data_IF_884013431220
#
_entry.id   IF_884013431220
#
_cell.length_a   1.000
_cell.length_b   1.000
_cell.length_c   1.000
_cell.angle_alpha   90.00
_cell.angle_beta   90.00
_cell.angle_gamma   90.00
#
_symmetry.space_group_name_H-M   'P 1'
#
loop_
_entity.id
_entity.type
_entity.pdbx_description
1 polymer ?
#
# COMPACT_ATOMS: atom_id res chain seq x y z
N UNK A 1 9.94 0.33 0.74
CA UNK A 1 9.95 2.18 0.19
C UNK A 1 11.20 2.06 1.25
N UNK A 2 10.66 1.64 2.59
CA UNK A 2 11.51 1.86 3.65
C UNK A 2 13.16 1.94 3.56
N UNK A 3 13.69 1.29 2.67
CA UNK A 3 15.23 0.85 2.77
C UNK A 3 15.41 0.94 1.18
N UNK A 4 14.82 1.79 0.37
CA UNK A 4 14.75 1.76 -0.94
C UNK A 4 16.54 2.00 -1.34
N UNK A 5 17.32 2.39 -0.73
CA UNK A 5 19.06 2.21 -1.15
C UNK A 5 19.51 1.09 -1.08
N UNK A 6 18.84 0.13 -0.53
CA UNK A 6 19.31 -1.31 -0.27
C UNK A 6 18.79 -2.07 -1.62
N UNK A 7 19.51 -3.03 -2.41
CA UNK A 7 19.55 -3.52 -3.87
C UNK A 7 18.29 -4.96 -3.00
N UNK A 8 17.69 -5.63 -3.40
CA UNK A 8 16.82 -6.62 -3.76
C UNK A 8 17.65 -7.84 -2.76
N UNK A 9 18.73 -8.19 -3.19
CA UNK A 9 19.35 -9.27 -2.31
C UNK A 9 19.91 -9.00 -0.88
N UNK A 10 20.15 -7.18 -1.03
CA UNK A 10 20.87 -6.53 -0.32
C UNK A 10 19.90 -7.01 1.21
N UNK A 11 18.26 -6.20 0.56
CA UNK A 11 16.97 -6.24 1.08
C UNK A 11 16.96 -7.53 1.64
N UNK A 12 17.24 -8.85 1.22
CA UNK A 12 16.80 -10.13 1.45
C UNK A 12 18.01 -10.71 2.92
N UNK A 13 18.84 -10.54 2.77
CA UNK A 13 19.84 -10.78 3.71
C UNK A 13 20.04 -9.93 4.67
N UNK A 14 19.75 -9.02 4.97
CA UNK A 14 19.12 -7.33 6.16
C UNK A 14 17.73 -7.82 6.74
N UNK A 15 16.92 -8.68 5.79
CA UNK A 15 15.84 -9.15 6.66
C UNK A 15 15.91 -10.43 7.56
N UNK A 16 16.76 -11.15 6.86
CA UNK A 16 17.09 -12.89 7.66
C UNK A 16 17.99 -12.44 8.97
N UNK A 17 18.76 -11.40 8.56
CA UNK A 17 19.98 -10.92 9.53
C UNK A 17 19.08 -10.44 10.82
N UNK A 18 17.77 -9.70 10.30
CA UNK A 18 16.84 -9.09 11.76
C UNK A 18 15.68 -9.64 12.01
N UNK A 19 15.62 -11.11 11.29
CA UNK A 19 14.12 -11.97 11.71
C UNK A 19 13.09 -11.30 11.09
N UNK A 20 13.02 -10.50 9.98
CA UNK A 20 11.83 -9.90 9.49
C UNK A 20 11.34 -10.91 8.27
N UNK A 21 9.91 -11.38 8.57
CA UNK A 21 9.71 -12.67 8.11
C UNK A 21 8.99 -12.20 6.67
N UNK A 22 8.71 -11.29 6.39
CA UNK A 22 8.38 -10.63 5.14
C UNK A 22 8.57 -9.26 4.63
N UNK A 23 7.92 -8.86 2.99
CA UNK A 23 8.57 -7.51 2.27
C UNK A 23 7.28 -7.25 1.82
N UNK A 24 6.82 -5.80 1.67
CA UNK A 24 6.14 -5.28 0.46
C UNK A 24 7.28 -4.98 -0.62
N UNK A 25 6.77 -5.40 -1.87
CA UNK A 25 7.53 -4.76 -2.72
C UNK A 25 7.30 -3.88 -3.52
N UNK A 26 8.24 -3.27 -4.52
CA UNK A 26 7.66 -1.55 -5.24
C UNK A 26 7.94 -2.79 -6.69
N UNK A 27 7.11 -2.63 -7.74
CA UNK A 27 7.04 -2.68 -9.02
C UNK A 27 8.64 -2.43 -9.63
N UNK A 28 9.11 -0.94 -9.71
CA UNK A 28 10.18 -0.77 -10.37
C UNK A 28 11.41 -1.24 -10.14
N UNK A 29 12.09 -1.83 -8.82
CA UNK A 29 13.22 -2.18 -8.52
C UNK A 29 12.70 -3.97 -8.82
N UNK A 30 11.62 -4.39 -8.62
CA UNK A 30 11.43 -6.02 -8.76
C UNK A 30 11.55 -6.13 -10.42
N UNK A 31 11.22 -4.76 -11.35
CA UNK A 31 11.28 -4.95 -12.72
C UNK A 31 12.46 -5.03 -13.16
N UNK A 32 13.42 -3.81 -12.49
CA UNK A 32 14.68 -3.47 -12.35
C UNK A 32 15.53 -5.30 -12.24
N UNK A 33 15.23 -5.94 -11.33
CA UNK A 33 16.10 -6.91 -11.27
C UNK A 33 15.70 -8.29 -11.65
N UNK A 34 14.12 -8.19 -11.95
CA UNK A 34 14.12 -9.50 -12.61
C UNK A 34 12.46 -9.77 -11.98
N UNK A 35 11.36 -10.33 -12.55
CA UNK A 35 10.51 -10.44 -11.57
C UNK A 35 10.60 -11.92 -11.36
N UNK A 36 10.99 -13.08 -11.70
CA UNK A 36 11.15 -14.58 -11.30
C UNK A 36 12.46 -14.12 -10.96
N UNK A 37 13.51 -14.01 -10.87
CA UNK A 37 14.75 -13.56 -10.12
C UNK A 37 14.10 -13.08 -8.85
N UNK A 38 13.59 -11.99 -9.06
CA UNK A 38 12.87 -11.75 -7.33
C UNK A 38 12.20 -12.72 -6.62
N UNK A 39 11.43 -12.93 -7.43
CA UNK A 39 10.28 -14.59 -6.80
C UNK A 39 11.27 -15.40 -6.03
N UNK A 40 12.60 -15.89 -6.57
CA UNK A 40 13.26 -16.65 -6.60
C UNK A 40 14.04 -16.84 -5.62
N UNK A 41 14.50 -15.00 -5.80
CA UNK A 41 15.24 -14.66 -4.34
C UNK A 41 14.69 -14.93 -3.16
N UNK A 42 13.31 -14.35 -3.14
CA UNK A 42 12.70 -13.97 -1.60
C UNK A 42 12.20 -15.65 -1.47
N UNK A 43 11.73 -16.43 -2.10
CA UNK A 43 11.13 -17.76 -1.67
C UNK A 43 12.31 -18.51 -1.45
N UNK A 44 13.38 -18.43 -1.60
CA UNK A 44 14.66 -19.25 -1.61
C UNK A 44 15.08 -19.00 -0.02
N UNK A 45 15.04 -17.80 0.21
CA UNK A 45 15.30 -17.38 1.50
C UNK A 45 13.84 -16.82 2.38
N UNK A 46 13.10 -17.82 2.04
CA UNK A 46 12.45 -18.47 3.28
C UNK A 46 11.47 -17.19 3.63
N UNK A 47 11.55 -15.88 2.96
CA UNK A 47 10.56 -14.60 3.35
C UNK A 47 9.43 -14.79 2.40
N UNK A 48 8.35 -14.67 2.99
CA UNK A 48 6.99 -13.70 2.42
C UNK A 48 7.01 -12.67 1.49
N UNK A 49 6.46 -12.35 0.57
CA UNK A 49 6.50 -11.09 -0.26
C UNK A 49 4.62 -10.75 0.55
N UNK A 50 4.76 -9.72 0.98
CA UNK A 50 3.04 -8.92 1.43
C UNK A 50 2.34 -8.30 0.70
N UNK A 51 2.71 -7.64 -0.08
CA UNK A 51 2.41 -6.98 -0.93
C UNK A 51 2.79 -6.66 -2.32
N UNK A 52 2.44 -6.28 -3.40
CA UNK A 52 3.07 -5.46 -4.67
C UNK A 52 2.63 -4.10 -4.84
N UNK A 53 3.47 -3.25 -4.64
CA UNK A 53 3.24 -1.67 -4.83
C UNK A 53 3.16 -1.13 -6.11
N UNK A 54 2.84 -0.70 -7.15
CA UNK A 54 1.27 -0.47 -7.19
C UNK A 54 0.72 -0.91 -8.32
N UNK A 55 -0.86 -0.58 -8.33
CA UNK A 55 -1.54 -0.52 -10.02
C UNK A 55 -2.33 0.50 -9.45
N UNK A 56 -3.23 0.84 -9.93
CA UNK A 56 -4.23 2.13 -10.19
C UNK A 56 -4.00 2.78 -11.15
N UNK A 57 -3.89 4.47 -10.89
CA UNK A 57 -4.21 5.57 -12.03
C UNK A 57 -5.55 5.44 -12.74
N UNK A 58 -6.26 4.81 -12.56
CA UNK A 58 -7.64 4.54 -13.16
C UNK A 58 -8.46 5.40 -13.64
N UNK A 59 -8.00 6.68 -13.78
CA UNK A 59 -9.28 8.19 -13.62
C UNK A 59 -8.92 8.50 -14.95
N UNK A 60 -8.12 8.33 -15.56
CA UNK A 60 -8.23 8.66 -17.43
C UNK A 60 -9.49 8.84 -17.74
N UNK A 61 -10.09 9.79 -18.69
CA UNK A 61 -11.28 10.13 -19.33
C UNK A 61 -11.13 9.59 -20.80
N UNK A 62 -9.64 9.75 -21.65
CA UNK A 62 -9.46 9.17 -22.78
C UNK A 62 -9.70 7.82 -22.81
N UNK A 63 -10.00 7.25 -23.71
CA UNK A 63 -10.30 6.03 -24.17
C UNK A 63 -9.02 5.00 -24.45
N UNK A 64 -7.71 5.42 -24.67
CA UNK A 64 -6.54 4.83 -25.09
C UNK A 64 -5.55 4.68 -24.07
N UNK A 65 -5.92 6.08 -23.22
CA UNK A 65 -5.19 6.16 -21.43
C UNK A 65 -5.94 5.16 -20.86
N UNK A 66 -7.13 4.52 -20.60
CA UNK A 66 -8.04 3.66 -20.09
C UNK A 66 -7.33 2.68 -20.39
N UNK A 67 -7.46 2.15 -21.46
CA UNK A 67 -7.07 0.92 -22.54
C UNK A 67 -5.24 0.74 -21.50
N UNK A 68 -4.50 2.41 -21.71
CA UNK A 68 -3.01 1.80 -21.03
C UNK A 68 -3.04 1.28 -19.70
N UNK A 69 -3.68 2.40 -18.51
CA UNK A 69 -3.90 1.86 -17.58
C UNK A 69 -3.98 0.16 -17.16
N UNK A 70 -5.66 -0.08 -17.91
CA UNK A 70 -5.86 -1.28 -17.99
C UNK A 70 -4.93 -2.54 -18.09
N UNK A 71 -3.92 -2.00 -19.41
CA UNK A 71 -3.41 -3.05 -19.56
C UNK A 71 -1.98 -3.10 -18.48
N UNK A 72 -1.74 -2.00 -18.10
CA UNK A 72 -0.48 -2.03 -16.82
C UNK A 72 -0.66 -2.35 -15.75
N UNK A 73 -1.98 -2.56 -15.30
CA UNK A 73 -2.55 -2.68 -13.89
C UNK A 73 -2.76 -4.40 -14.77
N UNK A 74 -2.65 -5.09 -15.43
CA UNK A 74 -3.12 -6.57 -15.22
C UNK A 74 -1.46 -6.94 -15.60
N UNK A 75 -0.37 -6.53 -15.96
CA UNK A 75 0.77 -6.77 -16.05
C UNK A 75 1.03 -7.16 -14.63
N UNK A 76 0.97 -5.90 -13.63
CA UNK A 76 1.00 -6.05 -12.16
C UNK A 76 0.35 -6.67 -11.36
N UNK A 77 -0.64 -7.46 -11.89
CA UNK A 77 -1.80 -8.60 -11.10
C UNK A 77 -0.83 -10.20 -11.44
N UNK A 78 -0.25 -10.01 -12.71
CA UNK A 78 0.74 -11.06 -13.37
C UNK A 78 1.76 -10.93 -12.01
N UNK A 79 2.58 -9.47 -12.25
CA UNK A 79 4.29 -9.65 -11.38
C UNK A 79 3.73 -10.11 -9.80
N UNK A 80 2.59 -9.70 -9.32
CA UNK A 80 1.89 -9.97 -7.73
C UNK A 80 2.04 -11.42 -8.14
N UNK A 81 0.89 -12.26 -8.71
CA UNK A 81 1.12 -14.00 -8.78
C UNK A 81 2.55 -14.25 -8.99
N UNK A 82 3.35 -14.02 -9.78
CA UNK A 82 4.59 -14.43 -9.96
C UNK A 82 5.26 -14.55 -8.76
N UNK A 83 5.33 -13.49 -8.00
CA UNK A 83 5.77 -12.87 -6.63
C UNK A 83 5.71 -14.16 -5.93
N UNK A 84 3.72 -14.59 -5.70
CA UNK A 84 3.35 -14.99 -4.35
C UNK A 84 2.91 -14.33 -3.45
N UNK A 85 2.30 -12.97 -3.98
CA UNK A 85 1.67 -12.35 -2.91
C UNK A 85 0.12 -12.37 -3.57
N UNK A 86 -1.07 -12.64 -2.80
CA UNK A 86 -2.02 -11.87 -3.29
C UNK A 86 -2.67 -10.84 -2.99
N UNK A 87 -2.06 -9.63 -2.88
CA UNK A 87 -2.40 -8.74 -2.71
C UNK A 87 -1.28 -7.34 -3.65
N UNK A 88 -2.64 -6.56 -4.49
CA UNK A 88 -1.85 -5.97 -5.01
C UNK A 88 -2.51 -4.26 -4.63
N UNK A 89 -1.32 -3.31 -3.75
CA UNK A 89 -2.34 -2.38 -3.58
C UNK A 89 -2.24 -0.83 -5.29
N UNK A 90 -3.41 -0.60 -4.74
CA UNK A 90 -3.74 0.74 -5.78
C UNK A 90 -3.80 1.75 -5.82
N UNK A 91 -3.01 2.56 -5.75
CA UNK A 91 -3.17 4.09 -5.95
C UNK A 91 -3.95 4.52 -6.56
N UNK A 92 -5.07 5.07 -7.04
CA UNK A 92 -5.89 5.21 -7.67
C UNK A 92 -6.05 6.06 -8.91
N UNK A 93 -4.97 6.80 -8.78
CA UNK A 93 -4.90 8.02 -9.50
C UNK A 93 -5.63 9.90 -9.42
N UNK A 94 -5.39 11.07 -9.56
CA UNK A 94 -5.52 12.13 -8.88
C UNK A 94 -6.80 12.64 -9.95
N UNK A 95 -7.04 13.88 -10.46
CA UNK A 95 -7.79 14.35 -11.29
C UNK A 95 -7.29 14.47 -12.49
N UNK A 96 -7.80 14.00 -13.89
CA UNK A 96 -7.41 14.22 -15.40
C UNK A 96 -7.01 15.95 -14.95
N UNK A 97 -5.62 16.01 -15.73
CA UNK A 97 -5.83 17.32 -16.08
C UNK A 97 -6.73 18.37 -16.90
N UNK A 98 -7.34 19.63 -16.09
CA UNK A 98 -7.98 20.27 -16.26
C UNK A 98 -9.38 20.32 -16.15
N UNK A 99 -9.66 18.90 -15.31
CA UNK A 99 -10.77 18.04 -14.83
C UNK A 99 -11.05 18.29 -13.38
N UNK A 100 -12.43 18.76 -13.19
CA UNK A 100 -12.69 19.01 -11.62
C UNK A 100 -13.83 17.79 -10.95
N UNK A 101 -14.09 17.09 -11.63
CA UNK A 101 -15.47 15.94 -11.52
C UNK A 101 -14.36 15.02 -10.47
N UNK A 102 -14.43 14.97 -9.23
CA UNK A 102 -14.09 14.06 -8.01
C UNK A 102 -14.93 13.23 -8.62
N UNK A 103 -15.98 13.16 -8.84
CA UNK A 103 -17.50 11.42 -8.72
C UNK A 103 -17.21 10.84 -9.93
N UNK A 104 -17.02 11.70 -11.05
CA UNK A 104 -16.42 11.17 -12.51
C UNK A 104 -15.57 10.12 -12.61
N UNK A 105 -14.27 10.92 -11.47
CA UNK A 105 -13.37 10.09 -11.32
C UNK A 105 -13.04 8.79 -10.69
N UNK A 106 -13.93 9.18 -9.29
CA UNK A 106 -14.27 7.62 -8.72
C UNK A 106 -14.81 6.33 -9.63
N UNK A 107 -16.10 6.89 -10.15
CA UNK A 107 -16.94 6.29 -11.39
C UNK A 107 -16.12 5.47 -12.07
N UNK A 108 -15.08 6.25 -12.69
CA UNK A 108 -14.12 5.43 -13.66
C UNK A 108 -13.39 4.88 -12.80
N UNK A 109 -12.57 5.01 -12.00
CA UNK A 109 -12.38 3.68 -10.80
C UNK A 109 -13.13 2.53 -11.18
N UNK A 110 -14.35 2.71 -10.77
CA UNK A 110 -15.26 1.75 -10.28
C UNK A 110 -15.45 0.69 -11.38
N UNK A 111 -15.15 1.44 -12.81
CA UNK A 111 -15.85 0.89 -14.17
C UNK A 111 -14.46 0.07 -14.49
N UNK A 112 -13.43 0.61 -14.11
CA UNK A 112 -11.85 -0.34 -14.16
C UNK A 112 -11.83 -1.25 -13.23
N UNK A 113 -12.00 -1.42 -12.23
CA UNK A 113 -12.52 -2.15 -10.77
C UNK A 113 -13.18 -3.84 -11.17
N UNK A 114 -14.43 -3.28 -12.14
CA UNK A 114 -15.02 -3.96 -12.75
C UNK A 114 -14.48 -5.01 -13.55
N UNK A 115 -13.48 -4.61 -14.21
CA UNK A 115 -13.39 -5.09 -15.30
C UNK A 115 -11.41 -5.84 -14.77
N UNK A 116 -10.96 -5.46 -13.92
CA UNK A 116 -9.83 -5.74 -13.24
C UNK A 116 -9.77 -6.71 -12.23
N UNK A 117 -11.15 -7.02 -11.18
CA UNK A 117 -11.56 -7.53 -10.08
C UNK A 117 -11.55 -9.17 -9.99
N UNK A 118 -12.65 -9.52 -11.52
CA UNK A 118 -12.47 -10.78 -11.60
C UNK A 118 -11.21 -11.22 -12.31
N UNK A 119 -10.58 -10.44 -13.08
CA UNK A 119 -8.81 -10.98 -13.75
C UNK A 119 -8.44 -11.29 -12.60
N UNK A 120 -7.96 -10.24 -11.39
CA UNK A 120 -6.86 -10.70 -10.36
C UNK A 120 -7.25 -11.61 -9.41
N UNK A 121 -8.83 -11.80 -9.99
CA UNK A 121 -8.99 -13.22 -8.83
C UNK A 121 -8.77 -14.67 -9.47
N UNK A 122 -8.89 -14.50 -10.76
CA UNK A 122 -8.09 -15.32 -11.66
C UNK A 122 -7.13 -16.10 -11.73
N UNK A 123 -6.26 -14.84 -11.33
CA UNK A 123 -4.65 -14.99 -10.55
C UNK A 123 -4.39 -15.41 -9.82
N UNK A 124 -5.48 -15.49 -8.58
CA UNK A 124 -5.24 -15.42 -7.24
C UNK A 124 -4.93 -13.88 -6.38
N UNK A 125 -5.15 -12.77 -6.92
CA UNK A 125 -4.32 -11.81 -6.52
C UNK A 125 -6.15 -10.98 -6.02
N UNK A 126 -5.86 -10.15 -5.10
CA UNK A 126 -6.57 -9.33 -4.77
C UNK A 126 -6.22 -7.80 -4.84
N UNK A 127 -7.25 -6.95 -5.27
CA UNK A 127 -6.86 -5.86 -5.13
C UNK A 127 -7.23 -5.06 -4.36
N UNK A 128 -5.86 -3.93 -3.73
CA UNK A 128 -6.33 -3.25 -2.24
C UNK A 128 -6.52 -1.54 -2.72
N UNK A 129 -7.31 -1.87 -2.65
CA UNK A 129 -7.79 0.00 -2.74
C UNK A 129 -7.00 1.07 -1.64
N UNK A 130 -5.95 2.12 -1.50
CA UNK A 130 -5.60 2.28 -0.58
C UNK A 130 -6.07 3.96 -0.86
N UNK A 131 -6.56 4.86 0.47
CA UNK A 131 -6.88 5.86 0.19
C UNK A 131 -5.80 6.98 0.75
N UNK A 132 -5.37 7.84 -0.03
CA UNK A 132 -4.38 8.52 0.19
C UNK A 132 -5.15 9.69 0.97
N UNK A 133 -3.91 10.74 1.88
CA UNK A 133 -4.55 11.54 2.94
C UNK A 133 -4.65 13.07 1.14
N UNK A 134 -5.56 13.66 1.76
CA UNK A 134 -6.41 14.75 0.50
C UNK A 134 -5.07 15.26 -0.29
N UNK A 135 -4.61 15.99 0.80
CA UNK A 135 -3.28 16.73 0.11
C UNK A 135 -3.20 16.51 -1.54
N UNK A 136 -2.89 14.73 -1.65
CA UNK A 136 -2.68 13.88 -2.94
C UNK A 136 -4.10 13.79 -4.25
N UNK A 137 -5.52 14.73 -3.37
CA UNK A 137 -6.33 14.34 -4.74
C UNK A 137 -6.63 15.22 -5.97
N UNK A 138 -5.92 15.91 -5.84
CA UNK A 138 -5.30 16.14 -7.62
C UNK A 138 -4.51 15.59 -8.48
N UNK A 139 -3.87 15.06 -7.74
CA UNK A 139 -1.99 14.53 -8.50
C UNK A 139 -1.90 12.72 -8.52
N UNK A 140 -2.47 12.32 -7.06
CA UNK A 140 -2.13 10.93 -7.16
C UNK A 140 -3.80 9.99 -6.65
N UNK A 141 -4.36 10.32 -5.85
CA UNK A 141 -5.91 9.74 -5.54
C UNK A 141 -6.71 10.52 -5.18
N UNK A 142 -7.84 10.30 -6.03
CA UNK A 142 -8.96 11.14 -5.56
C UNK A 142 -10.16 10.10 -4.48
N UNK A 143 -9.74 9.22 -3.90
CA UNK A 143 -9.78 8.54 -2.86
C UNK A 143 -9.37 8.91 -1.69
N UNK A 144 -9.91 10.00 -0.82
CA UNK A 144 -8.96 10.27 0.66
C UNK A 144 -9.37 9.95 1.70
N UNK A 145 -10.27 8.98 1.84
CA UNK A 145 -11.05 8.13 2.92
C UNK A 145 -10.78 6.66 3.22
N UNK A 146 -11.28 6.62 4.25
CA UNK A 146 -11.32 4.90 4.18
C UNK A 146 -12.78 4.59 3.50
N UNK A 147 -13.66 5.16 3.64
CA UNK A 147 -14.79 5.33 3.84
C UNK A 147 -15.23 5.46 2.54
N UNK A 148 -14.62 6.01 1.54
CA UNK A 148 -14.64 6.35 0.32
C UNK A 148 -13.99 5.07 -0.61
N UNK A 149 -13.16 4.84 -0.02
CA UNK A 149 -12.50 3.40 -0.76
C UNK A 149 -13.90 2.07 0.20
N UNK A 150 -13.76 2.01 0.92
CA UNK A 150 -14.99 0.73 1.14
C UNK A 150 -16.28 1.26 0.16
N UNK A 151 -17.06 2.49 -0.32
CA UNK A 151 -18.16 2.63 -0.83
C UNK A 151 -17.70 2.27 -2.17
N UNK A 152 -16.26 1.94 -3.06
CA UNK A 152 -15.86 1.58 -4.27
C UNK A 152 -15.56 0.05 -3.83
N UNK A 153 -15.33 -0.44 -2.90
CA UNK A 153 -15.08 -2.08 -2.76
C UNK A 153 -16.05 -2.94 -2.97
N UNK A 154 -17.19 -2.37 -1.62
CA UNK A 154 -18.51 -3.05 -1.36
C UNK A 154 -19.55 -3.19 -2.93
N UNK A 155 -18.89 -2.74 -3.86
CA UNK A 155 -19.60 -3.04 -5.26
C UNK A 155 -19.31 -4.34 -5.71
N UNK A 156 -18.26 -4.65 -4.84
CA UNK A 156 -17.70 -5.89 -6.11
C UNK A 156 -17.55 -6.91 -4.89
N UNK A 157 -17.36 -8.53 -5.01
CA UNK A 157 -17.06 -9.29 -3.95
C UNK A 157 -15.84 -8.88 -2.98
N UNK A 158 -15.82 -9.27 -1.35
CA UNK A 158 -14.71 -8.67 -0.68
C UNK A 158 -13.48 -9.51 -1.16
N UNK A 159 -13.05 -10.87 -2.20
CA UNK A 159 -12.34 -11.35 -2.27
C UNK A 159 -11.44 -11.33 -3.85
N UNK A 160 -12.03 -10.11 -4.11
CA UNK A 160 -11.25 -9.14 -5.64
C UNK A 160 -11.20 -7.96 -5.19
N UNK A 161 -12.12 -7.28 -4.23
CA UNK A 161 -11.73 -5.82 -3.81
C UNK A 161 -11.78 -5.89 -2.26
N UNK A 162 -11.14 -5.11 -1.98
CA UNK A 162 -10.80 -4.72 -0.71
C UNK A 162 -9.99 -2.93 -0.59
N UNK A 163 -9.36 -2.97 0.90
CA UNK A 163 -8.48 -1.77 1.44
C UNK A 163 -7.40 -1.94 1.78
N UNK A 164 -6.57 -0.75 1.87
CA UNK A 164 -5.43 -0.89 2.57
C UNK A 164 -6.15 0.40 3.56
N UNK A 165 -5.47 -0.22 4.56
CA UNK A 165 -5.39 0.73 6.05
C UNK A 165 -3.87 1.19 6.02
N UNK A 166 -3.87 2.60 5.62
CA UNK A 166 -2.19 3.24 5.88
C UNK A 166 -2.84 4.23 6.92
N UNK A 167 -1.70 4.33 8.14
CA UNK A 167 -2.21 5.11 9.28
C UNK A 167 -1.18 6.18 8.48
N UNK A 168 -0.59 7.13 7.89
CA UNK A 168 -0.03 7.86 7.13
C UNK A 168 -0.87 8.81 6.51
N UNK A 169 -1.81 8.03 5.83
CA UNK A 169 -3.17 8.78 5.12
C UNK A 169 -4.24 8.55 5.19
N UNK A 170 -4.60 8.29 6.52
CA UNK A 170 -5.83 8.48 7.52
C UNK A 170 -5.91 8.45 8.74
N UNK A 171 -4.82 8.69 9.46
CA UNK A 171 -4.92 9.08 11.28
C UNK A 171 -5.30 10.53 11.56
N UNK A 172 -5.57 11.25 10.55
CA UNK A 172 -6.57 12.16 10.87
C UNK A 172 -8.26 12.15 10.56
N UNK A 173 -8.79 11.13 10.31
CA UNK A 173 -10.02 11.40 10.21
C UNK A 173 -10.69 10.63 11.37
N UNK A 174 -11.52 11.01 12.31
CA UNK A 174 -11.99 11.06 13.21
C UNK A 174 -12.80 9.70 12.90
N UNK A 175 -13.50 9.26 11.77
CA UNK A 175 -14.23 8.17 11.56
C UNK A 175 -13.58 7.19 11.06
N UNK A 176 -12.29 6.90 10.87
CA UNK A 176 -11.44 5.79 10.42
C UNK A 176 -11.70 4.91 11.14
N UNK A 177 -11.98 4.74 12.73
CA UNK A 177 -12.38 3.36 13.48
C UNK A 177 -13.22 2.90 13.27
N UNK A 178 -14.26 3.71 12.60
CA UNK A 178 -15.73 3.04 12.64
C UNK A 178 -15.56 2.48 11.28
N UNK A 179 -14.72 3.01 10.39
CA UNK A 179 -14.57 2.58 8.62
C UNK A 179 -13.55 0.95 9.13
N UNK A 180 -12.98 1.47 9.79
CA UNK A 180 -11.79 -0.21 9.82
C UNK A 180 -13.04 -1.25 10.44
N UNK A 181 -13.60 -0.96 11.65
CA UNK A 181 -14.69 -2.00 11.88
C UNK A 181 -15.47 -2.53 10.90
N UNK A 182 -15.92 -1.13 9.72
CA UNK A 182 -17.00 -1.90 8.62
C UNK A 182 -15.96 -2.58 7.74
N UNK A 183 -14.75 -2.61 7.90
CA UNK A 183 -13.90 -3.17 6.88
C UNK A 183 -13.57 -4.85 6.87
N UNK A 184 -13.77 -4.87 8.66
CA UNK A 184 -13.35 -5.88 8.76
C UNK A 184 -14.95 -6.73 9.07
N UNK A 185 -15.71 -5.95 9.43
CA UNK A 185 -17.35 -6.84 9.06
C UNK A 185 -17.47 -7.47 7.52
N UNK A 186 -16.52 -6.76 6.69
CA UNK A 186 -17.16 -7.13 5.20
C UNK A 186 -15.90 -7.84 4.97
N UNK A 187 -14.90 -8.24 5.38
CA UNK A 187 -13.32 -9.01 5.21
C UNK A 187 -12.77 -8.74 4.36
N UNK A 188 -12.42 -7.07 4.78
CA UNK A 188 -12.08 -6.25 3.22
C UNK A 188 -10.87 -5.69 3.94
N UNK A 189 -10.33 -5.97 5.16
CA UNK A 189 -8.97 -5.29 5.30
C UNK A 189 -8.12 -6.32 4.54
N UNK A 190 -7.34 -5.59 3.46
CA UNK A 190 -6.23 -6.77 2.77
C UNK A 190 -4.89 -6.30 3.06
N UNK A 191 -4.66 -5.24 3.82
CA UNK A 191 -3.38 -4.56 4.21
C UNK A 191 -3.41 -4.09 5.06
N UNK A 192 -2.28 -3.93 6.13
CA UNK A 192 -1.96 -2.83 6.85
C UNK A 192 -0.96 -2.11 6.87
N UNK A 193 -0.54 -0.67 6.94
CA UNK A 193 0.46 -0.33 6.56
C UNK A 193 0.95 0.96 7.83
N UNK A 194 1.90 1.02 8.43
CA UNK A 194 2.53 1.90 9.17
C UNK A 194 3.44 2.93 8.66
N UNK A 195 3.40 4.30 9.00
CA UNK A 195 3.91 5.37 8.80
C UNK A 195 3.99 6.59 9.88
N UNK A 196 4.32 7.32 10.21
CA UNK A 196 3.86 8.18 11.04
C UNK A 196 4.14 9.77 10.70
N UNK A 197 3.23 10.39 11.37
CA UNK A 197 3.36 11.67 10.92
C UNK A 197 3.88 12.89 11.82
N UNK A 198 5.08 13.54 11.45
CA UNK A 198 5.68 14.28 12.04
C UNK A 198 5.55 15.62 11.73
N UNK A 199 5.47 16.65 12.79
CA UNK A 199 5.28 18.18 12.50
C UNK A 199 6.68 18.69 13.10
N UNK A 200 6.75 20.21 12.53
CA UNK A 200 5.96 20.28 10.81
C UNK A 200 6.40 19.56 10.20
N UNK A 201 5.08 19.59 9.40
CA UNK A 201 5.85 18.74 7.78
C UNK A 201 6.61 18.94 7.02
N UNK A 202 7.34 18.24 7.06
CA UNK A 202 8.41 18.53 5.85
C UNK A 202 8.04 19.51 4.27
N UNK A 203 9.14 20.14 3.14
CA UNK A 203 8.60 20.22 2.41
C UNK A 203 8.75 19.07 1.14
N UNK A 204 7.74 18.79 0.40
CA UNK A 204 7.64 17.40 -0.33
C UNK A 204 7.42 16.15 0.56
N UNK A 205 5.79 16.76 1.04
CA UNK A 205 5.45 15.69 2.37
C UNK A 205 5.21 14.51 1.59
N UNK A 206 5.53 13.93 0.23
CA UNK A 206 5.56 12.49 -0.33
C UNK A 206 6.53 11.97 0.68
N UNK A 207 7.96 12.39 0.76
CA UNK A 207 8.94 12.00 1.12
C UNK A 207 9.01 12.23 2.57
N UNK A 208 7.85 12.62 2.88
CA UNK A 208 8.46 13.26 5.01
C UNK A 208 7.61 12.46 5.45
N UNK A 209 7.39 11.09 5.51
CA UNK A 209 6.76 9.66 6.43
C UNK A 209 7.68 10.07 7.58
N UNK A 210 7.46 10.42 8.49
CA UNK A 210 8.00 9.71 10.19
C UNK A 210 8.51 8.68 10.24
N UNK A 211 9.62 8.34 11.06
CA UNK A 211 9.63 6.72 11.45
C UNK A 211 8.82 6.65 12.49
N UNK A 212 8.67 5.41 12.83
CA UNK A 212 7.75 4.40 13.75
C UNK A 212 8.12 5.61 15.10
N UNK A 213 7.16 6.04 16.08
CA UNK A 213 7.16 6.72 17.10
C UNK A 213 8.01 7.89 17.30
N UNK A 214 8.16 8.60 15.86
CA UNK A 214 8.44 10.09 15.53
C UNK A 214 7.62 11.27 15.30
N UNK A 215 6.03 10.80 15.20
CA UNK A 215 5.10 11.39 15.03
C UNK A 215 4.26 11.35 15.78
N UNK A 216 2.91 12.08 15.49
CA UNK A 216 1.68 12.19 16.06
C UNK A 216 0.47 10.66 16.39
N UNK A 217 1.05 9.93 15.29
CA UNK A 217 0.21 8.82 15.36
C UNK A 217 0.62 7.67 16.64
N UNK A 218 -0.61 7.27 17.44
CA UNK A 218 -0.78 6.33 18.49
C UNK A 218 -0.73 4.69 17.78
N UNK A 219 0.61 4.34 17.14
CA UNK A 219 0.44 2.62 16.58
C UNK A 219 -0.03 1.79 16.92
N UNK A 220 0.44 1.41 18.55
CA UNK A 220 -0.95 0.63 19.30
C UNK A 220 -2.16 0.60 19.20
N UNK A 221 -3.06 1.91 19.42
CA UNK A 221 -4.16 2.12 18.86
C UNK A 221 -4.82 1.67 17.65
N UNK A 222 -3.82 2.38 16.85
CA UNK A 222 -4.22 1.95 15.50
C UNK A 222 -4.30 0.46 15.40
N UNK A 223 -3.23 -0.25 15.35
CA UNK A 223 -3.06 -1.76 15.73
C UNK A 223 -4.17 -2.45 16.41
N UNK A 224 -4.80 -1.87 17.34
CA UNK A 224 -6.16 -2.67 18.15
C UNK A 224 -7.04 -2.38 17.44
N UNK A 225 -7.20 -1.54 16.54
CA UNK A 225 -8.54 -1.31 15.56
C UNK A 225 -8.30 -2.35 14.57
N UNK A 226 -7.47 -2.73 13.94
CA UNK A 226 -8.04 -3.69 12.90
C UNK A 226 -7.52 -4.80 13.62
N UNK A 227 -6.77 -4.74 14.93
CA UNK A 227 -7.07 -6.50 15.37
C UNK A 227 -8.38 -6.80 15.63
N UNK A 228 -8.88 -5.99 16.18
CA UNK A 228 -10.30 -5.91 16.93
C UNK A 228 -11.56 -5.93 15.17
N UNK A 229 -10.95 -5.61 14.71
CA UNK A 229 -11.64 -5.52 13.54
C UNK A 229 -11.31 -7.02 12.95
N UNK A 230 -10.18 -8.10 13.22
CA UNK A 230 -10.45 -9.31 13.01
C UNK A 230 -9.25 -9.36 11.64
N UNK A 231 -8.67 -8.52 11.52
CA UNK A 231 -7.23 -8.64 11.02
C UNK A 231 -5.96 -9.50 11.47
N UNK A 232 -5.28 -10.40 11.00
CA UNK A 232 -4.57 -11.13 11.40
C UNK A 232 -3.41 -11.12 10.54
N UNK A 233 -3.32 -10.42 9.26
CA UNK A 233 -2.62 -9.98 8.22
C UNK A 233 -1.31 -9.72 8.41
N UNK A 234 0.30 -9.97 7.62
CA UNK A 234 1.07 -9.07 8.07
C UNK A 234 1.27 -7.42 8.08
N UNK A 235 1.65 -6.37 9.39
CA UNK A 235 1.56 -5.23 9.46
C UNK A 235 2.95 -4.48 8.80
N UNK A 236 3.07 -4.11 7.57
CA UNK A 236 4.30 -3.33 6.64
C UNK A 236 4.13 -2.11 7.73
N UNK A 237 5.89 -1.76 7.27
CA UNK A 237 6.22 -0.31 7.59
C UNK A 237 6.79 0.20 6.14
N UNK A 238 5.80 1.42 5.89
CA UNK A 238 6.60 1.70 4.64
C UNK A 238 6.84 3.84 4.18
N UNK A 239 8.01 3.70 4.87
CA UNK A 239 8.34 5.39 4.86
C UNK A 239 9.05 5.32 3.75
N UNK A 240 8.66 6.73 3.15
CA UNK A 240 8.78 7.44 2.21
C UNK A 240 9.83 8.86 2.66
N UNK A 241 10.54 8.73 3.02
CA UNK A 241 11.98 9.60 3.74
C UNK A 241 13.08 9.85 3.01
N UNK A 242 13.52 11.08 2.83
CA UNK A 242 14.65 11.05 2.18
C UNK A 242 15.45 11.31 3.34
N UNK A 243 15.68 11.21 4.39
CA UNK A 243 16.83 11.53 5.59
C UNK A 243 17.46 10.49 5.67
N UNK A 244 15.78 9.28 5.33
CA UNK A 244 16.57 7.82 5.97
C UNK A 244 17.29 6.76 5.10
N UNK A 245 16.51 7.67 3.10
CA UNK A 245 17.14 7.19 2.27
C UNK A 245 18.69 7.64 2.11
N UNK A 246 19.19 8.97 2.90
CA UNK A 246 20.28 8.79 2.90
C UNK A 246 21.49 8.51 3.88
N UNK A 247 21.10 7.80 4.53
CA UNK A 247 21.30 6.69 5.88
C UNK A 247 21.92 5.56 5.06
N UNK A 248 22.90 4.64 6.15
CA UNK A 248 22.97 2.97 5.91
C UNK A 248 21.51 2.58 6.00
N UNK A 249 21.17 1.36 4.63
CA UNK A 249 19.65 1.06 4.30
C UNK A 249 19.84 -0.15 5.40
N UNK A 250 21.02 -0.95 6.01
CA UNK A 250 20.63 -2.07 7.25
C UNK A 250 20.57 -1.54 8.53
N UNK A 251 21.41 -0.21 8.90
CA UNK A 251 20.75 0.61 10.53
C UNK A 251 19.30 1.28 9.91
N UNK A 252 19.04 1.46 9.06
CA UNK A 252 17.29 1.99 9.09
C UNK A 252 16.35 0.84 9.32
N UNK A 253 16.51 0.04 8.55
CA UNK A 253 15.88 -1.76 8.36
C UNK A 253 16.33 -2.35 10.09
N UNK A 254 17.25 -1.95 10.99
CA UNK A 254 17.42 -2.55 12.14
C UNK A 254 16.60 -1.52 13.21
N UNK A 255 17.00 -0.37 13.10
CA UNK A 255 16.42 1.18 13.84
C UNK A 255 14.82 0.87 13.25
N UNK A 256 14.51 0.74 12.51
CA UNK A 256 13.20 0.30 12.11
C UNK A 256 12.38 -0.57 12.57
N UNK A 257 12.89 -2.24 12.60
CA UNK A 257 12.24 -2.98 13.40
C UNK A 257 12.27 -2.97 14.85
N UNK A 258 13.75 -2.36 15.68
CA UNK A 258 13.55 -2.11 16.60
C UNK A 258 12.35 -1.44 17.40
N UNK A 259 11.92 0.10 16.83
CA UNK A 259 11.13 0.39 16.81
C UNK A 259 9.68 0.28 16.78
N UNK A 260 9.69 -0.58 15.75
CA UNK A 260 8.21 -1.74 15.38
C UNK A 260 7.69 -2.46 16.78
N UNK A 261 8.93 -3.04 17.37
CA UNK A 261 8.75 -3.79 18.75
C UNK A 261 8.42 -2.82 19.59
N UNK A 262 8.76 -1.25 19.60
CA UNK A 262 8.70 -0.58 20.98
C UNK A 262 7.66 0.00 21.24
N UNK A 263 6.82 0.44 19.87
CA UNK A 263 5.80 1.54 19.87
C UNK A 263 4.48 0.79 19.15
N UNK A 264 4.66 -0.49 18.21
CA UNK A 264 3.65 -1.55 18.24
C UNK A 264 3.42 -2.64 18.60
N UNK A 265 4.66 -3.38 18.90
CA UNK A 265 4.24 -4.44 19.79
C UNK A 265 3.97 -4.36 21.41
N UNK A 266 4.74 -3.59 22.15
CA UNK A 266 5.07 -3.06 23.42
C UNK A 266 3.92 -2.07 24.41
#
# INVERSE_FOLDING_TARGET
>A
MTVKQLSLPELVEACLELGVPGVGLWRDPVRSYGVEATAKLVRDAGLSVTTLCRGGFLTAIDRDERARALADNRAAVEEAATLGTDTLVLVSGGLPVGNKDLYGARERIADALGELGPYAAGQGVRLAIEPLHPMYASDRCVVSTLAQALDLAERFPADQVGVTVDTYHIWWDDNAPAQIARAGAGGRIHTFQLADWTTPLPAGVLNGRGQIGDGSIDMRQWRSYVEAAGYAGPIEVELFNETLWARDGREVLAETAARFVQHVIR
#
